data_IF_232317428368
#
_entry.id   IF_232317428368
#
_cell.length_a   1.000
_cell.length_b   1.000
_cell.length_c   1.000
_cell.angle_alpha   90.00
_cell.angle_beta   90.00
_cell.angle_gamma   90.00
#
_symmetry.space_group_name_H-M   'P 1'
#
loop_
_entity.id
_entity.type
_entity.pdbx_description
1 polymer ?
#
# COMPACT_ATOMS: atom_id res chain seq x y z
N UNK A 1 -64.98 33.93 26.03
CA UNK A 1 -64.82 32.69 25.35
C UNK A 1 -64.07 33.01 24.04
N UNK A 2 -62.41 33.39 24.49
CA UNK A 2 -61.44 32.67 23.30
C UNK A 2 -61.54 33.40 22.42
N UNK A 3 -60.57 35.25 22.64
CA UNK A 3 -59.19 34.68 22.55
C UNK A 3 -58.10 34.41 21.29
N UNK A 4 -57.27 35.23 20.74
CA UNK A 4 -56.47 36.66 21.33
C UNK A 4 -55.36 36.52 19.93
N UNK A 5 -55.33 37.91 19.50
CA UNK A 5 -54.19 38.58 18.93
C UNK A 5 -53.09 37.47 18.04
N UNK A 6 -52.72 38.00 16.56
CA UNK A 6 -51.06 38.00 16.37
C UNK A 6 -50.97 39.34 16.09
N UNK A 7 -49.56 39.32 16.66
CA UNK A 7 -48.54 40.73 16.29
C UNK A 7 -47.34 40.31 16.24
N UNK A 8 -46.60 40.78 15.35
CA UNK A 8 -45.12 41.00 14.75
C UNK A 8 -44.05 40.36 15.70
N UNK A 9 -43.17 40.45 14.78
CA UNK A 9 -41.56 40.28 15.02
C UNK A 9 -40.58 39.58 15.99
N UNK A 10 -39.76 38.56 15.86
CA UNK A 10 -38.73 38.34 16.39
C UNK A 10 -38.00 37.25 16.14
N UNK A 11 -36.51 37.79 16.14
CA UNK A 11 -35.27 37.08 15.22
C UNK A 11 -35.09 36.06 16.20
N UNK A 12 -34.96 35.20 15.94
CA UNK A 12 -33.92 33.98 16.92
C UNK A 12 -32.79 33.20 15.96
N UNK A 13 -31.66 33.32 16.73
CA UNK A 13 -30.18 32.80 16.13
C UNK A 13 -30.18 31.78 16.47
N UNK A 14 -30.03 30.51 15.58
CA UNK A 14 -29.76 28.82 15.92
C UNK A 14 -28.03 29.00 16.15
N UNK A 15 -27.70 29.25 17.01
CA UNK A 15 -26.46 28.95 17.31
C UNK A 15 -26.03 28.03 16.90
N UNK A 16 -24.90 28.20 15.61
CA UNK A 16 -23.74 26.60 15.21
C UNK A 16 -23.14 25.73 16.47
N UNK A 17 -23.50 24.79 16.26
CA UNK A 17 -23.00 23.87 17.14
C UNK A 17 -21.68 23.00 17.06
N UNK A 18 -20.77 24.12 16.56
CA UNK A 18 -19.31 23.86 16.48
C UNK A 18 -18.47 23.28 17.18
N UNK A 19 -18.92 21.61 17.64
CA UNK A 19 -17.96 20.68 17.83
C UNK A 19 -17.90 19.38 17.95
N UNK A 20 -19.20 18.94 16.83
CA UNK A 20 -19.17 17.38 16.78
C UNK A 20 -18.17 16.44 15.86
N UNK A 21 -17.32 17.33 15.67
CA UNK A 21 -16.62 16.77 14.33
C UNK A 21 -15.35 16.23 15.06
N UNK A 22 -14.82 16.77 15.90
CA UNK A 22 -13.66 15.97 16.63
C UNK A 22 -13.99 14.48 16.94
N UNK A 23 -14.59 14.00 17.51
CA UNK A 23 -15.03 12.92 18.30
C UNK A 23 -15.51 11.69 17.49
N UNK A 24 -16.15 12.09 16.31
CA UNK A 24 -16.10 11.52 15.11
C UNK A 24 -14.80 10.82 14.34
N UNK A 25 -13.72 11.86 13.72
CA UNK A 25 -12.86 11.83 13.24
C UNK A 25 -11.89 10.93 14.29
N UNK A 26 -11.80 10.97 15.35
CA UNK A 26 -11.09 10.36 16.81
C UNK A 26 -10.91 8.91 16.69
N UNK A 27 -12.48 8.52 16.78
CA UNK A 27 -13.58 7.51 16.76
C UNK A 27 -13.09 6.46 15.17
N UNK A 28 -12.87 7.07 14.05
CA UNK A 28 -12.38 6.90 12.82
C UNK A 28 -10.80 6.19 12.88
N UNK A 29 -10.59 6.79 13.44
CA UNK A 29 -8.73 6.65 13.70
C UNK A 29 -8.13 5.68 14.39
N UNK A 30 -9.29 5.63 15.38
CA UNK A 30 -8.69 4.40 16.24
C UNK A 30 -9.37 3.28 15.50
N UNK A 31 -9.88 2.24 14.44
CA UNK A 31 -10.71 1.76 13.58
C UNK A 31 -9.37 0.76 12.81
N UNK A 32 -8.15 2.10 12.16
CA UNK A 32 -7.50 1.42 11.12
C UNK A 32 -6.09 0.83 11.72
N UNK A 33 -5.64 -0.39 11.88
CA UNK A 33 -5.13 -1.12 12.18
C UNK A 33 -3.60 -1.02 12.03
N UNK A 34 -3.38 -0.09 10.77
CA UNK A 34 -1.44 0.73 11.24
C UNK A 34 -1.25 2.27 11.79
N UNK A 35 -2.88 2.39 12.74
CA UNK A 35 -2.45 3.74 13.18
C UNK A 35 -2.38 3.53 14.73
N UNK A 36 -0.76 3.75 15.22
CA UNK A 36 -0.07 4.00 16.38
C UNK A 36 -0.29 5.39 17.08
N UNK A 37 -1.01 5.72 17.71
CA UNK A 37 -1.13 7.21 18.49
C UNK A 37 0.14 7.62 18.49
N UNK A 38 1.58 6.90 19.41
CA UNK A 38 2.55 6.97 20.09
C UNK A 38 3.93 7.09 18.25
N UNK A 39 3.30 6.61 16.98
CA UNK A 39 4.31 7.17 16.15
C UNK A 39 3.44 8.02 15.22
N UNK A 40 2.70 7.77 15.10
CA UNK A 40 1.87 9.07 13.84
C UNK A 40 1.45 10.53 14.68
N UNK A 41 1.51 11.61 13.74
CA UNK A 41 0.71 12.66 13.79
C UNK A 41 -0.22 12.81 13.91
N UNK A 42 -1.51 12.59 15.15
CA UNK A 42 -2.43 12.50 14.84
C UNK A 42 -3.04 13.44 13.89
N UNK A 43 -2.79 14.67 13.71
CA UNK A 43 -3.48 16.06 13.08
C UNK A 43 -3.17 15.41 11.41
N UNK A 44 -2.43 14.52 11.26
CA UNK A 44 -1.66 14.66 10.11
C UNK A 44 -2.95 13.64 9.18
N UNK A 45 -2.96 12.53 9.98
CA UNK A 45 -3.87 11.06 10.31
C UNK A 45 -4.98 11.80 9.88
N UNK A 46 -5.83 12.65 10.94
CA UNK A 46 -7.30 13.11 10.45
C UNK A 46 -7.36 13.84 9.51
N UNK A 47 -6.40 14.31 8.80
CA UNK A 47 -6.76 15.04 7.47
C UNK A 47 -6.70 14.14 6.32
N UNK A 48 -5.90 12.79 6.57
CA UNK A 48 -5.65 11.66 5.27
C UNK A 48 -7.16 11.20 4.89
N UNK A 49 -7.47 10.77 3.88
CA UNK A 49 -8.56 9.92 3.38
C UNK A 49 -8.06 8.78 3.28
N UNK A 50 -8.78 7.83 4.16
CA UNK A 50 -8.48 6.06 3.77
C UNK A 50 -9.64 5.58 3.27
N UNK A 51 -9.52 4.43 2.73
CA UNK A 51 -10.59 3.64 1.80
C UNK A 51 -10.10 1.99 2.65
N UNK A 52 -10.56 1.29 2.20
CA UNK A 52 -10.97 -0.36 2.25
C UNK A 52 -10.55 -0.82 1.10
N UNK A 53 -9.48 -1.37 0.66
CA UNK A 53 -9.14 -1.91 -0.67
C UNK A 53 -9.89 -3.14 -0.83
N UNK A 54 -10.27 -2.98 -1.55
CA UNK A 54 -11.55 -4.23 -2.01
C UNK A 54 -12.67 -4.80 -0.93
N UNK A 55 -12.43 -6.20 -0.61
CA UNK A 55 -12.69 -6.94 -0.52
C UNK A 55 -11.41 -7.99 0.96
N UNK A 56 -10.70 -6.93 1.02
CA UNK A 56 -9.66 -7.31 1.97
C UNK A 56 -9.72 -6.55 3.33
N UNK A 57 -9.18 -6.66 4.11
CA UNK A 57 -9.54 -5.96 5.64
C UNK A 57 -8.33 -5.19 5.44
N UNK A 58 -7.90 -4.49 5.09
CA UNK A 58 -6.98 -3.22 4.45
C UNK A 58 -7.77 -2.34 4.50
N UNK A 59 -7.07 -1.39 5.74
CA UNK A 59 -8.19 -0.34 5.31
C UNK A 59 -6.38 1.09 5.05
N UNK A 60 -6.55 0.95 3.36
CA UNK A 60 -5.08 1.85 2.98
C UNK A 60 -5.33 3.48 3.20
N UNK A 61 -4.40 4.45 3.07
CA UNK A 61 -4.49 5.97 2.90
C UNK A 61 -4.84 5.66 1.35
N UNK A 62 -5.51 6.64 0.67
CA UNK A 62 -5.66 7.01 -0.67
C UNK A 62 -4.35 7.16 -1.47
N UNK A 63 -3.35 8.05 -1.02
CA UNK A 63 -1.98 7.79 -1.25
C UNK A 63 -0.78 7.15 -0.81
N UNK A 64 -0.24 6.15 -1.57
CA UNK A 64 0.83 5.04 -0.94
C UNK A 64 2.59 5.84 -2.04
N UNK A 65 3.29 5.38 -0.58
CA UNK A 65 4.45 5.46 -0.89
C UNK A 65 5.38 4.83 -1.80
N UNK A 66 5.45 4.88 -3.54
CA UNK A 66 6.25 4.04 -3.93
C UNK A 66 8.01 4.49 -4.24
N UNK A 67 8.27 3.44 -4.29
CA UNK A 67 9.92 3.55 -3.58
C UNK A 67 11.11 3.03 -4.99
N UNK A 68 10.37 3.21 -6.22
CA UNK A 68 11.12 3.27 -7.20
C UNK A 68 12.63 3.88 -7.88
N UNK A 69 12.28 4.82 -7.39
CA UNK A 69 13.45 6.13 -6.88
C UNK A 69 14.61 5.67 -6.04
N UNK A 70 13.90 4.89 -4.94
CA UNK A 70 15.03 4.34 -4.36
C UNK A 70 15.47 3.65 -5.25
N UNK A 71 15.91 3.29 -5.94
CA UNK A 71 16.76 2.51 -7.05
C UNK A 71 17.51 3.13 -8.02
N UNK A 72 17.54 4.30 -8.34
CA UNK A 72 17.87 5.13 -8.81
C UNK A 72 17.59 5.40 -10.42
N UNK A 73 16.67 4.67 -10.47
CA UNK A 73 15.98 4.68 -11.90
C UNK A 73 15.99 5.65 -12.47
N UNK A 74 15.65 6.99 -11.85
CA UNK A 74 15.16 7.99 -12.58
C UNK A 74 16.48 9.02 -12.31
N UNK A 75 17.47 8.44 -11.67
CA UNK A 75 18.71 9.60 -11.33
C UNK A 75 18.90 9.10 -10.41
N UNK A 76 20.34 10.09 -9.54
CA UNK A 76 20.31 10.35 -8.07
C UNK A 76 18.84 11.02 -7.09
N UNK A 77 19.14 9.80 -5.63
CA UNK A 77 18.11 10.24 -4.76
C UNK A 77 18.60 11.56 -4.17
N UNK A 78 17.85 12.81 -4.75
CA UNK A 78 18.17 14.53 -3.80
C UNK A 78 18.00 14.26 -2.41
N UNK A 79 17.32 13.61 -1.52
CA UNK A 79 17.21 13.21 0.00
C UNK A 79 17.22 12.25 0.57
N UNK A 80 16.99 12.03 1.61
CA UNK A 80 17.57 10.54 2.70
C UNK A 80 16.46 9.97 2.91
N UNK A 81 16.26 8.73 1.95
CA UNK A 81 15.49 8.05 1.74
C UNK A 81 14.53 7.50 3.30
N UNK A 82 15.73 7.41 4.43
CA UNK A 82 15.00 7.16 5.42
C UNK A 82 14.19 8.08 6.57
N UNK A 83 14.64 9.24 5.89
CA UNK A 83 13.97 10.57 6.42
C UNK A 83 12.35 10.56 5.63
N UNK A 84 12.17 9.90 3.98
CA UNK A 84 11.51 10.05 3.60
C UNK A 84 10.19 9.40 3.68
N UNK A 85 10.67 7.98 4.32
CA UNK A 85 9.42 6.80 4.93
C UNK A 85 9.46 7.10 5.73
N UNK A 86 10.26 7.70 6.83
CA UNK A 86 9.54 7.69 8.39
C UNK A 86 8.67 8.81 8.13
N UNK A 87 8.84 10.00 7.69
CA UNK A 87 7.99 11.31 6.93
C UNK A 87 6.56 11.06 6.80
N UNK A 88 6.64 10.27 5.81
CA UNK A 88 5.37 9.66 4.94
C UNK A 88 4.70 8.70 6.08
N UNK A 89 5.17 8.12 6.23
CA UNK A 89 4.32 7.55 7.71
C UNK A 89 4.11 7.83 8.47
N UNK A 90 4.70 8.56 9.47
CA UNK A 90 4.40 9.24 10.71
C UNK A 90 3.82 10.68 10.14
N UNK A 91 3.22 10.75 8.85
CA UNK A 91 1.79 11.73 9.00
C UNK A 91 0.64 10.51 8.04
N UNK A 92 0.31 9.60 8.36
CA UNK A 92 -0.31 8.78 8.14
C UNK A 92 -0.46 8.12 6.64
N UNK A 93 0.51 7.77 5.97
CA UNK A 93 0.60 7.04 4.37
C UNK A 93 0.68 5.57 4.87
N UNK A 94 0.33 4.78 4.93
CA UNK A 94 0.44 3.47 5.13
C UNK A 94 0.50 2.54 4.26
N UNK A 95 0.19 2.45 2.81
CA UNK A 95 0.62 1.57 1.64
C UNK A 95 2.07 2.18 1.22
N UNK A 96 3.04 1.23 1.23
CA UNK A 96 4.63 1.45 0.84
C UNK A 96 4.39 -0.07 -0.08
N UNK A 97 5.19 0.60 -1.61
CA UNK A 97 5.20 -0.20 -3.14
C UNK A 97 6.94 -0.59 -3.20
N UNK A 98 7.20 -2.01 -3.60
CA UNK A 98 8.77 -1.83 -3.54
C UNK A 98 8.75 -2.71 -4.79
N UNK A 99 9.80 -3.40 -5.36
CA UNK A 99 9.88 -4.07 -6.34
C UNK A 99 11.18 -4.64 -6.83
N UNK A 100 12.16 -6.08 -7.00
CA UNK A 100 13.11 -6.52 -7.20
C UNK A 100 13.57 -4.89 -8.35
N UNK A 101 12.89 -5.36 -9.61
CA UNK A 101 12.96 -4.46 -11.14
C UNK A 101 13.13 -2.92 -10.90
N UNK A 102 13.14 -2.50 -9.45
CA UNK A 102 13.34 -0.88 -9.28
C UNK A 102 14.81 -1.42 -8.45
N UNK A 103 15.43 -0.52 -9.58
CA UNK A 103 17.57 -0.32 -9.45
C UNK A 103 17.81 -2.48 -9.51
N UNK A 104 17.31 -3.07 -9.91
CA UNK A 104 17.77 -4.47 -9.63
C UNK A 104 17.81 -4.42 -8.44
N UNK A 105 17.20 -4.58 -7.55
CA UNK A 105 17.46 -4.96 -5.95
C UNK A 105 17.84 -3.37 -5.04
N UNK A 106 18.13 -2.32 -5.65
CA UNK A 106 18.71 -0.98 -4.81
C UNK A 106 17.23 -0.52 -3.88
N UNK A 107 16.19 -0.29 -4.54
CA UNK A 107 14.71 0.64 -3.99
C UNK A 107 14.82 -0.85 -2.43
N UNK A 108 14.94 -1.81 -2.71
CA UNK A 108 14.55 -3.37 -1.89
C UNK A 108 15.43 -3.18 -0.87
N UNK A 109 16.65 -2.99 -0.97
CA UNK A 109 18.04 -2.45 -0.23
C UNK A 109 18.08 -1.40 0.66
N UNK A 110 17.79 -0.23 0.02
CA UNK A 110 17.59 0.99 0.69
C UNK A 110 16.31 1.17 1.41
N UNK A 111 14.86 0.54 1.19
CA UNK A 111 13.62 0.34 1.87
C UNK A 111 13.90 -0.27 3.11
N UNK A 112 14.60 -1.48 2.94
CA UNK A 112 15.02 -2.60 3.87
C UNK A 112 15.61 -1.44 5.32
N UNK A 113 16.78 -1.19 4.86
CA UNK A 113 17.55 0.04 5.97
C UNK A 113 16.72 1.06 6.55
N UNK A 114 16.11 2.14 5.96
CA UNK A 114 15.00 2.95 6.11
C UNK A 114 13.77 2.32 7.24
N UNK A 115 13.58 0.73 6.74
CA UNK A 115 12.53 0.55 7.64
C UNK A 115 13.08 -0.08 9.09
N UNK A 116 14.33 -0.32 9.32
CA UNK A 116 14.84 -1.04 10.48
C UNK A 116 14.50 -0.85 11.90
N UNK A 117 14.21 0.29 12.09
CA UNK A 117 13.21 0.91 13.39
C UNK A 117 12.21 1.43 12.95
N UNK A 118 11.26 1.28 11.83
CA UNK A 118 9.83 1.20 11.88
C UNK A 118 8.85 0.26 12.58
N UNK A 119 8.35 0.35 13.44
CA UNK A 119 7.02 -0.47 14.09
C UNK A 119 6.47 -1.36 12.52
N UNK A 120 6.30 -2.38 12.20
CA UNK A 120 5.88 -3.41 11.45
C UNK A 120 4.26 -3.22 11.34
N UNK A 121 3.77 -3.36 12.27
CA UNK A 121 2.23 -2.98 12.00
C UNK A 121 1.76 -1.68 11.27
N UNK A 122 2.62 -0.06 11.62
CA UNK A 122 2.19 0.73 10.48
C UNK A 122 2.18 0.92 9.84
N UNK A 123 2.51 0.21 8.81
CA UNK A 123 2.64 0.43 7.22
C UNK A 123 1.70 -1.29 7.03
N UNK A 124 1.75 -0.96 5.84
CA UNK A 124 1.06 -2.47 4.38
C UNK A 124 1.86 -2.55 3.48
N UNK A 125 2.90 -3.67 3.73
CA UNK A 125 4.24 -3.52 2.17
C UNK A 125 3.65 -4.79 1.01
N UNK A 126 3.52 -3.91 0.11
CA UNK A 126 3.86 -4.24 -1.26
C UNK A 126 5.05 -4.68 -1.97
N UNK A 127 4.87 -5.56 -2.66
CA UNK A 127 6.32 -6.21 -3.06
C UNK A 127 5.81 -6.46 -4.78
N UNK A 128 6.71 -6.19 -5.70
CA UNK A 128 6.87 -6.69 -6.97
C UNK A 128 6.94 -7.49 -7.35
N UNK A 129 6.84 -8.68 -8.32
CA UNK A 129 7.54 -9.77 -8.88
C UNK A 129 6.94 -10.16 -10.42
N UNK A 130 8.02 -10.78 -10.54
CA UNK A 130 7.72 -11.24 -12.10
C UNK A 130 8.83 -10.66 -13.19
N UNK A 131 9.47 -9.61 -12.90
CA UNK A 131 10.11 -9.13 -13.67
C UNK A 131 11.30 -8.60 -13.34
N UNK A 132 12.27 -9.69 -14.08
CA UNK A 132 13.29 -9.59 -13.25
C UNK A 132 14.88 -9.04 -14.49
N UNK A 133 14.44 -8.90 -16.04
CA UNK A 133 15.71 -8.68 -16.68
C UNK A 133 15.70 -7.00 -17.11
N UNK A 134 16.50 -6.25 -17.48
CA UNK A 134 16.80 -4.72 -17.75
C UNK A 134 16.31 -4.98 -19.43
N UNK A 135 16.54 -5.63 -20.12
CA UNK A 135 16.78 -6.02 -21.50
C UNK A 135 15.14 -6.59 -21.57
N UNK A 136 14.32 -6.02 -22.49
CA UNK A 136 12.96 -5.69 -23.16
C UNK A 136 13.25 -6.67 -23.84
N UNK A 137 13.98 -7.51 -24.61
CA UNK A 137 13.95 -8.55 -25.72
C UNK A 137 14.12 -9.55 -24.71
N UNK A 138 14.09 -9.64 -23.17
CA UNK A 138 14.28 -11.14 -22.64
C UNK A 138 12.93 -11.60 -22.01
N UNK A 139 12.18 -12.42 -22.38
CA UNK A 139 10.95 -13.10 -22.08
C UNK A 139 10.90 -13.26 -20.57
N UNK A 140 9.80 -13.08 -20.16
CA UNK A 140 9.36 -13.31 -18.57
C UNK A 140 9.59 -14.42 -18.10
N UNK A 141 9.88 -14.80 -16.68
CA UNK A 141 10.35 -16.35 -16.42
C UNK A 141 9.07 -16.34 -15.17
N UNK A 142 7.88 -16.56 -15.63
CA UNK A 142 7.00 -16.94 -14.30
C UNK A 142 7.39 -18.02 -13.93
N UNK A 143 8.15 -19.07 -13.99
CA UNK A 143 7.83 -19.96 -13.32
C UNK A 143 7.78 -20.32 -11.72
N UNK A 144 7.36 -21.00 -11.25
CA UNK A 144 6.73 -20.69 -9.57
C UNK A 144 8.27 -21.01 -8.86
N UNK A 145 9.24 -21.33 -9.11
CA UNK A 145 10.22 -21.53 -8.50
C UNK A 145 11.08 -19.79 -8.27
N UNK A 146 11.11 -18.97 -9.44
CA UNK A 146 11.60 -18.13 -9.66
C UNK A 146 10.96 -17.05 -8.93
N UNK A 147 9.32 -16.90 -9.25
CA UNK A 147 9.00 -16.40 -8.21
C UNK A 147 8.85 -16.11 -7.21
N UNK A 148 8.57 -17.58 -6.20
CA UNK A 148 9.30 -17.59 -4.86
C UNK A 148 10.68 -17.70 -4.15
N UNK A 149 11.70 -17.21 -5.56
CA UNK A 149 13.14 -17.31 -4.97
C UNK A 149 12.79 -15.50 -4.65
N UNK A 150 12.26 -15.09 -5.79
CA UNK A 150 12.40 -13.47 -5.89
C UNK A 150 11.60 -13.36 -4.85
N UNK A 151 10.39 -13.41 -4.83
CA UNK A 151 9.63 -13.01 -3.65
C UNK A 151 10.87 -13.46 -2.26
N UNK A 152 11.08 -14.35 -2.25
CA UNK A 152 11.90 -14.86 -0.33
C UNK A 152 13.37 -14.03 -0.60
N UNK A 153 13.63 -13.85 -1.79
CA UNK A 153 14.91 -12.84 -1.68
C UNK A 153 15.03 -10.78 -1.24
N UNK A 154 13.49 -10.90 -2.50
CA UNK A 154 12.85 -9.06 -1.49
C UNK A 154 12.91 -8.93 0.08
N UNK A 155 11.91 -10.27 0.38
CA UNK A 155 11.57 -9.90 1.82
C UNK A 155 13.18 -10.07 2.90
N UNK A 156 14.36 -10.58 2.42
CA UNK A 156 15.33 -10.66 2.95
C UNK A 156 15.67 -9.48 2.56
N UNK A 157 15.69 -8.70 1.86
CA UNK A 157 16.54 -7.31 1.29
C UNK A 157 15.90 -6.53 1.76
N UNK A 158 14.43 -6.24 2.38
CA UNK A 158 13.42 -5.33 3.33
C UNK A 158 13.69 -5.49 4.64
N UNK A 159 14.53 -7.14 4.89
CA UNK A 159 14.48 -7.47 6.28
C UNK A 159 12.87 -7.88 7.09
N UNK A 160 12.09 -8.00 6.34
CA UNK A 160 10.89 -8.74 6.46
C UNK A 160 10.41 -9.76 6.53
N UNK A 161 9.55 -10.54 7.41
CA UNK A 161 9.08 -11.73 7.75
C UNK A 161 8.20 -11.94 6.57
N UNK A 162 7.52 -10.77 5.83
CA UNK A 162 6.21 -10.79 5.39
C UNK A 162 5.64 -9.66 4.70
N UNK A 163 4.84 -9.91 3.56
CA UNK A 163 4.67 -8.53 2.71
C UNK A 163 3.18 -9.29 3.04
N UNK A 164 2.04 -7.48 2.98
CA UNK A 164 0.48 -7.40 2.53
C UNK A 164 0.16 -7.94 1.72
N UNK A 165 0.93 -7.20 0.47
CA UNK A 165 0.49 -8.08 -0.84
C UNK A 165 1.74 -7.97 -2.07
N UNK A 166 1.40 -9.61 -2.56
CA UNK A 166 2.30 -9.48 -3.43
C UNK A 166 1.87 -9.41 -4.98
N UNK A 167 2.29 -8.95 -5.64
CA UNK A 167 2.05 -8.30 -7.21
C UNK A 167 2.72 -9.10 -8.38
N UNK A 168 2.02 -9.57 -8.91
CA UNK A 168 2.66 -10.19 -9.51
C UNK A 168 2.69 -9.09 -11.44
N UNK A 169 3.66 -8.92 -11.73
CA UNK A 169 3.64 -8.21 -12.51
C UNK A 169 3.35 -8.65 -14.10
N UNK A 170 2.19 -8.10 -14.82
CA UNK A 170 1.84 -9.42 -15.68
C UNK A 170 1.56 -8.30 -16.93
N UNK A 171 2.25 -7.12 -16.62
CA UNK A 171 2.14 -6.11 -18.40
C UNK A 171 2.72 -6.20 -19.38
N UNK A 172 3.83 -6.40 -19.24
CA UNK A 172 4.11 -7.24 -20.40
C UNK A 172 4.24 -8.55 -21.26
N UNK A 173 2.65 -9.37 -20.52
CA UNK A 173 2.41 -10.65 -20.51
C UNK A 173 0.80 -9.54 -21.78
N UNK A 174 1.27 -8.71 -22.23
CA UNK A 174 -0.02 -8.79 -23.75
C UNK A 174 0.67 -9.10 -24.50
N UNK A 175 1.92 -9.59 -25.03
CA UNK A 175 2.49 -9.66 -26.25
C UNK A 175 2.90 -11.86 -26.24
N UNK A 176 2.41 -12.26 -24.91
CA UNK A 176 2.91 -13.73 -25.11
C UNK A 176 2.65 -14.75 -24.06
N UNK A 177 2.83 -16.05 -24.61
CA UNK A 177 2.73 -17.42 -24.22
C UNK A 177 2.27 -17.76 -22.63
N UNK A 178 2.68 -17.16 -21.35
CA UNK A 178 3.26 -17.43 -20.35
C UNK A 178 2.07 -17.53 -19.13
N UNK A 179 -0.04 -17.46 -19.61
CA UNK A 179 -0.71 -17.60 -18.96
C UNK A 179 -0.80 -18.50 -18.48
N UNK A 180 -0.79 -19.74 -19.02
CA UNK A 180 -0.54 -21.45 -18.27
C UNK A 180 0.12 -21.62 -17.52
N UNK A 181 1.71 -21.04 -17.79
CA UNK A 181 2.11 -21.03 -16.54
C UNK A 181 1.61 -20.30 -14.81
N UNK A 182 1.08 -19.10 -15.39
CA UNK A 182 0.87 -18.29 -14.07
C UNK A 182 -0.45 -19.16 -13.77
N UNK A 183 -1.17 -19.62 -14.40
CA UNK A 183 -2.56 -20.34 -13.92
C UNK A 183 -2.04 -21.22 -13.08
N UNK A 184 -1.26 -21.79 -13.50
CA UNK A 184 -1.65 -23.65 -13.44
C UNK A 184 -0.44 -23.65 -12.48
N UNK A 185 0.67 -22.64 -11.94
CA UNK A 185 2.04 -22.92 -11.50
C UNK A 185 2.32 -21.77 -10.30
N UNK A 186 2.26 -20.83 -11.06
CA UNK A 186 2.85 -19.23 -10.60
C UNK A 186 1.44 -18.69 -9.53
N UNK A 187 0.38 -19.15 -9.59
CA UNK A 187 -0.76 -18.50 -8.45
C UNK A 187 -0.78 -20.11 -7.59
N UNK A 188 -0.51 -21.43 -7.78
CA UNK A 188 -1.03 -21.85 -6.72
C UNK A 188 0.62 -21.55 -6.02
N UNK A 189 1.35 -21.31 -6.58
CA UNK A 189 2.80 -21.26 -5.49
C UNK A 189 2.48 -20.03 -4.65
N UNK A 190 2.24 -19.00 -4.96
CA UNK A 190 2.01 -17.68 -4.62
C UNK A 190 0.43 -18.24 -3.51
N UNK A 191 0.13 -19.12 -3.67
CA UNK A 191 -1.20 -19.49 -2.85
C UNK A 191 -0.70 -20.41 -1.48
N UNK A 192 0.32 -20.89 -1.76
CA UNK A 192 0.90 -21.45 -0.98
C UNK A 192 2.07 -20.49 0.23
N UNK A 193 2.63 -19.86 -0.82
CA UNK A 193 3.23 -18.92 0.04
C UNK A 193 2.00 -17.71 0.99
N UNK A 194 0.73 -17.63 0.86
CA UNK A 194 0.17 -16.79 1.74
C UNK A 194 -1.00 -17.93 2.51
N UNK A 195 -0.71 -19.05 2.07
CA UNK A 195 -1.21 -20.12 3.07
C UNK A 195 0.16 -20.46 4.37
N UNK A 196 1.13 -19.79 4.06
CA UNK A 196 2.32 -19.80 5.06
C UNK A 196 2.47 -18.68 5.31
N UNK A 197 1.72 -17.69 5.58
CA UNK A 197 1.85 -16.18 5.73
C UNK A 197 3.12 -15.54 5.55
N UNK A 198 3.55 -16.02 4.32
CA UNK A 198 4.39 -15.22 3.80
C UNK A 198 4.19 -13.75 2.87
N UNK A 199 2.97 -14.15 2.72
CA UNK A 199 2.19 -12.80 2.12
C UNK A 199 0.44 -13.11 2.83
N UNK A 200 0.23 -11.99 2.49
CA UNK A 200 -1.28 -12.06 3.09
C UNK A 200 -2.39 -11.69 1.77
N UNK A 201 -2.06 -11.28 0.73
CA UNK A 201 -2.94 -11.15 -0.53
C UNK A 201 -1.82 -11.06 -1.72
N UNK A 202 -2.65 -11.67 -2.62
CA UNK A 202 -1.91 -12.05 -4.29
C UNK A 202 -2.44 -10.52 -5.04
N UNK A 203 -1.51 -9.78 -5.71
CA UNK A 203 -2.18 -8.77 -6.64
C UNK A 203 -1.94 -8.92 -8.01
N UNK A 204 -2.63 -9.02 -9.24
CA UNK A 204 -2.17 -8.59 -10.52
C UNK A 204 -1.76 -7.09 -10.85
N UNK A 205 -0.82 -7.13 -11.43
CA UNK A 205 -0.23 -5.87 -11.77
C UNK A 205 -0.20 -5.72 -13.42
N UNK A 206 -1.33 -5.19 -14.56
CA UNK A 206 -1.27 -4.97 -15.56
C UNK A 206 -1.83 -3.89 -16.86
N UNK A 207 -1.74 -4.57 -18.26
CA UNK A 207 -2.59 -3.09 -18.61
C UNK A 207 -3.75 -3.56 -19.14
N UNK A 208 -3.99 -5.18 -19.44
CA UNK A 208 -4.88 -5.60 -20.25
C UNK A 208 -5.95 -6.02 -18.88
N UNK A 209 -7.38 -5.17 -18.91
CA UNK A 209 -7.95 -5.42 -18.02
C UNK A 209 -9.28 -6.51 -17.95
N UNK A 210 -9.15 -7.19 -19.67
CA UNK A 210 -10.10 -8.49 -19.36
C UNK A 210 -9.31 -9.71 -19.08
N UNK A 211 -7.85 -9.59 -18.99
CA UNK A 211 -7.04 -10.28 -18.57
C UNK A 211 -7.37 -10.53 -16.73
N UNK A 212 -7.75 -9.57 -16.06
CA UNK A 212 -7.65 -9.49 -14.37
C UNK A 212 -9.14 -9.62 -14.22
N UNK A 213 -10.38 -10.09 -14.98
CA UNK A 213 -11.66 -10.87 -14.77
C UNK A 213 -11.36 -12.46 -14.28
#
# INVERSE_FOLDING_TARGET
>A
MHGTLSHVRGVELEEKDHNTGGSKTVNKIKTIKTIDPKFHSLDSVAKTNYKRLGDTDMVVSTLGLGVASFGEIYGPIPSDPEEIVRTSLVNGINLIDTGYWYGQRRSEEVLGKALKNIPRNVYYLCIRVGRFELDYARPFDYRADKILTSLTKSLSRLQQKNADICFLQIADMDWEHNLNTIIEETLPALRIAQNSNKIRYIGLAGYNLNKMR
#
